data_IF_015177413652
#
_entry.id   IF_015177413652
#
_cell.length_a   1.000
_cell.length_b   1.000
_cell.length_c   1.000
_cell.angle_alpha   90.00
_cell.angle_beta   90.00
_cell.angle_gamma   90.00
#
_symmetry.space_group_name_H-M   'P 1'
#
loop_
_entity.id
_entity.type
_entity.pdbx_description
1 polymer ?
#
# COMPACT_ATOMS: atom_id res chain seq x y z
N UNK A 1 -69.96 -7.38 46.63
CA UNK A 1 -68.85 -7.08 45.49
C UNK A 1 -67.82 -8.19 46.23
N UNK A 2 -67.54 -8.84 44.79
CA UNK A 2 -66.66 -9.98 44.53
C UNK A 2 -65.08 -9.35 44.17
N UNK A 3 -64.46 -9.38 45.04
CA UNK A 3 -63.09 -8.93 44.62
C UNK A 3 -62.22 -9.59 43.52
N UNK A 4 -62.37 -9.02 42.73
CA UNK A 4 -61.60 -9.71 41.35
C UNK A 4 -59.91 -10.54 42.17
N UNK A 5 -59.73 -11.34 41.45
CA UNK A 5 -58.16 -11.95 41.98
C UNK A 5 -57.13 -11.68 40.34
N UNK A 6 -57.67 -10.44 40.48
CA UNK A 6 -56.50 -10.43 38.84
C UNK A 6 -55.18 -9.77 39.45
N UNK A 7 -54.16 -10.38 40.99
CA UNK A 7 -52.87 -10.39 40.72
C UNK A 7 -52.33 -11.16 40.49
N UNK A 8 -52.85 -12.81 40.41
CA UNK A 8 -51.97 -13.80 39.91
C UNK A 8 -51.81 -13.72 38.40
N UNK A 9 -52.36 -13.23 37.54
CA UNK A 9 -52.54 -12.90 36.07
C UNK A 9 -51.12 -11.67 35.86
N UNK A 10 -51.04 -10.66 36.47
CA UNK A 10 -49.98 -9.70 36.45
C UNK A 10 -48.67 -10.63 36.99
N UNK A 11 -48.79 -11.26 38.18
CA UNK A 11 -47.51 -12.50 38.39
C UNK A 11 -46.93 -13.00 37.33
N UNK A 12 -48.28 -13.95 36.75
CA UNK A 12 -48.29 -14.63 35.74
C UNK A 12 -46.89 -13.79 34.27
N UNK A 13 -47.77 -13.50 34.33
CA UNK A 13 -46.84 -12.42 32.94
C UNK A 13 -45.73 -11.72 32.76
N UNK A 14 -45.53 -11.03 34.44
CA UNK A 14 -43.90 -10.92 34.89
C UNK A 14 -42.95 -11.85 34.94
N UNK A 15 -43.48 -13.17 35.37
CA UNK A 15 -42.68 -14.61 35.28
C UNK A 15 -42.33 -14.80 33.74
N UNK A 16 -43.40 -14.66 32.74
CA UNK A 16 -43.39 -15.46 31.53
C UNK A 16 -42.22 -13.85 31.04
N UNK A 17 -42.46 -12.61 30.88
CA UNK A 17 -41.49 -11.82 30.70
C UNK A 17 -39.98 -12.20 30.86
N UNK A 18 -39.94 -12.42 32.33
CA UNK A 18 -38.67 -12.66 32.72
C UNK A 18 -38.10 -14.12 32.15
N UNK A 19 -38.62 -14.44 31.64
CA UNK A 19 -38.38 -16.00 31.16
C UNK A 19 -38.25 -15.92 29.68
N UNK A 20 -39.12 -15.14 28.91
CA UNK A 20 -39.06 -15.32 27.16
C UNK A 20 -38.19 -14.25 27.00
N UNK A 21 -38.16 -13.02 27.47
CA UNK A 21 -37.28 -11.83 27.12
C UNK A 21 -35.78 -12.87 27.02
N UNK A 22 -35.68 -13.10 28.19
CA UNK A 22 -33.70 -13.66 28.15
C UNK A 22 -33.29 -14.99 27.18
N UNK A 23 -34.36 -15.38 26.92
CA UNK A 23 -34.46 -16.96 25.89
C UNK A 23 -34.36 -16.05 24.40
N UNK A 24 -35.43 -14.88 24.13
CA UNK A 24 -36.24 -14.76 23.19
C UNK A 24 -34.62 -13.84 22.58
N UNK A 25 -33.81 -13.20 23.53
CA UNK A 25 -32.15 -12.41 23.52
C UNK A 25 -31.56 -13.46 23.21
N UNK A 26 -31.20 -14.35 24.27
CA UNK A 26 -29.66 -15.21 23.98
C UNK A 26 -30.45 -16.56 22.82
N UNK A 27 -31.33 -17.20 22.48
CA UNK A 27 -32.01 -17.68 21.54
C UNK A 27 -32.20 -16.65 20.27
N UNK A 28 -31.90 -15.61 19.90
CA UNK A 28 -32.75 -15.17 18.57
C UNK A 28 -31.03 -15.66 17.81
N UNK A 29 -32.11 -16.36 16.71
CA UNK A 29 -31.10 -16.78 15.78
C UNK A 29 -30.80 -16.18 15.32
N UNK A 30 -29.21 -16.12 15.37
CA UNK A 30 -28.15 -15.33 14.03
C UNK A 30 -28.77 -15.65 12.81
N UNK A 31 -29.46 -14.93 12.13
CA UNK A 31 -29.38 -14.99 10.40
C UNK A 31 -28.18 -15.03 10.01
N UNK A 32 -27.25 -15.34 10.55
CA UNK A 32 -26.08 -16.17 9.44
C UNK A 32 -26.28 -17.26 9.68
N UNK A 33 -26.11 -17.10 8.35
CA UNK A 33 -25.91 -18.72 7.54
C UNK A 33 -24.86 -19.07 7.87
N UNK A 34 -24.26 -20.70 8.38
CA UNK A 34 -23.27 -21.00 8.55
C UNK A 34 -21.88 -20.93 7.14
N UNK A 35 -21.10 -20.04 7.97
CA UNK A 35 -20.73 -19.26 6.89
C UNK A 35 -20.40 -18.65 6.43
N UNK A 36 -21.76 -17.60 6.21
CA UNK A 36 -21.65 -16.21 5.93
C UNK A 36 -20.97 -15.40 7.07
N UNK A 37 -19.84 -14.34 7.03
CA UNK A 37 -19.58 -13.38 7.58
C UNK A 37 -20.40 -12.23 7.07
N UNK A 38 -21.18 -11.30 7.94
CA UNK A 38 -22.16 -10.63 8.07
C UNK A 38 -20.77 -9.54 7.63
N UNK A 39 -21.12 -8.31 7.08
CA UNK A 39 -20.20 -7.74 6.31
C UNK A 39 -18.41 -7.56 6.99
N UNK A 40 -18.15 -8.37 5.99
CA UNK A 40 -16.80 -8.70 5.49
C UNK A 40 -16.09 -7.54 5.21
N UNK A 41 -14.94 -6.80 5.56
CA UNK A 41 -13.81 -5.50 4.66
C UNK A 41 -14.30 -6.01 3.60
N UNK A 42 -13.74 -7.31 3.39
CA UNK A 42 -13.57 -8.09 1.68
C UNK A 42 -14.90 -7.44 0.82
N UNK A 43 -16.00 -7.39 1.33
CA UNK A 43 -17.23 -7.10 0.34
C UNK A 43 -17.72 -5.66 -0.28
N UNK A 44 -16.60 -4.91 0.62
CA UNK A 44 -16.10 -3.66 0.01
C UNK A 44 -14.88 -3.07 -0.56
N UNK A 45 -14.19 -3.99 -1.13
CA UNK A 45 -12.67 -4.36 -1.29
C UNK A 45 -13.02 -4.71 -3.02
N UNK A 46 -12.81 -4.08 -4.53
CA UNK A 46 -12.74 -4.43 -5.72
C UNK A 46 -11.73 -5.89 -5.61
N UNK A 47 -12.08 -7.19 -7.22
CA UNK A 47 -11.39 -8.11 -6.84
C UNK A 47 -10.63 -7.72 -7.74
N UNK A 48 -9.15 -8.52 -6.76
CA UNK A 48 -7.44 -7.92 -7.88
C UNK A 48 -8.11 -8.39 -8.99
N UNK A 49 -7.31 -8.25 -10.04
CA UNK A 49 -6.85 -8.25 -11.57
C UNK A 49 -6.37 -10.14 -11.63
N UNK A 50 -7.00 -10.74 -12.27
CA UNK A 50 -5.97 -12.17 -12.05
C UNK A 50 -4.51 -12.02 -12.80
N UNK A 51 -3.41 -12.44 -12.33
CA UNK A 51 -2.09 -12.20 -12.94
C UNK A 51 -1.88 -12.82 -14.10
N UNK A 52 -0.81 -12.41 -14.97
CA UNK A 52 -0.69 -12.96 -16.10
C UNK A 52 0.81 -13.58 -15.71
N UNK A 53 1.14 -15.08 -15.73
CA UNK A 53 2.43 -15.47 -15.55
C UNK A 53 3.43 -15.26 -16.60
N UNK A 54 5.09 -14.58 -16.11
CA UNK A 54 5.89 -13.72 -16.60
C UNK A 54 6.83 -15.01 -16.87
N UNK A 55 6.87 -16.22 -16.16
CA UNK A 55 7.73 -17.29 -15.99
C UNK A 55 8.51 -18.11 -17.09
N UNK A 56 7.82 -17.43 -18.58
CA UNK A 56 7.71 -18.18 -19.59
C UNK A 56 7.92 -16.88 -20.51
N UNK A 57 8.09 -15.66 -20.30
CA UNK A 57 8.15 -14.20 -21.39
C UNK A 57 8.66 -13.64 -20.97
N UNK A 58 9.55 -13.66 -19.48
CA UNK A 58 10.63 -12.70 -19.41
C UNK A 58 12.16 -13.99 -20.00
N UNK A 59 12.67 -13.95 -20.91
CA UNK A 59 13.74 -14.63 -20.95
C UNK A 59 15.12 -14.54 -20.72
N UNK A 60 15.73 -13.42 -20.94
CA UNK A 60 16.65 -12.53 -20.79
C UNK A 60 17.67 -12.93 -21.77
N UNK A 61 18.92 -12.64 -21.78
CA UNK A 61 19.86 -12.33 -19.65
C UNK A 61 19.57 -10.65 -19.87
N UNK A 62 19.70 -10.77 -18.65
CA UNK A 62 19.07 -8.89 -17.89
C UNK A 62 20.79 -8.60 -17.08
N UNK A 63 21.61 -7.87 -17.85
CA UNK A 63 22.33 -6.97 -17.48
C UNK A 63 22.10 -5.95 -16.19
N UNK A 64 21.23 -5.38 -16.86
CA UNK A 64 20.29 -3.78 -16.30
C UNK A 64 19.40 -3.81 -16.01
N UNK A 65 18.57 -2.94 -14.77
CA UNK A 65 17.40 -2.78 -14.51
C UNK A 65 16.96 -2.34 -15.66
N UNK A 66 17.14 -1.22 -16.50
CA UNK A 66 16.75 -0.48 -17.66
C UNK A 66 16.13 -1.71 -19.17
N UNK A 67 17.24 -2.65 -18.98
CA UNK A 67 17.12 -3.88 -20.13
C UNK A 67 15.53 -4.77 -19.61
N UNK A 68 15.75 -5.12 -18.38
CA UNK A 68 14.20 -5.47 -17.66
C UNK A 68 12.83 -4.78 -18.21
N UNK A 69 13.20 -3.11 -18.05
CA UNK A 69 12.35 -2.33 -18.16
C UNK A 69 12.06 -2.21 -19.47
N UNK A 70 12.75 -2.01 -20.80
CA UNK A 70 12.44 -2.36 -21.93
C UNK A 70 12.00 -3.28 -22.07
N UNK A 71 11.79 -4.90 -21.80
CA UNK A 71 11.81 -6.31 -22.14
C UNK A 71 9.83 -5.90 -21.49
N UNK A 72 10.07 -5.20 -20.25
CA UNK A 72 8.29 -5.15 -19.95
C UNK A 72 7.74 -4.46 -20.32
N UNK A 73 8.10 -2.93 -21.13
CA UNK A 73 7.30 -2.16 -22.00
C UNK A 73 7.07 -2.13 -23.56
N UNK A 74 7.44 -3.65 -24.03
CA UNK A 74 7.27 -4.86 -25.52
C UNK A 74 5.52 -5.17 -25.33
N UNK A 75 5.36 -5.16 -23.84
CA UNK A 75 3.65 -5.48 -23.52
C UNK A 75 3.01 -4.43 -22.78
N UNK A 76 4.00 -3.91 -22.20
CA UNK A 76 3.43 -2.57 -20.69
C UNK A 76 3.53 -1.48 -21.05
N UNK A 77 2.89 -1.02 -22.82
CA UNK A 77 3.43 0.69 -23.62
C UNK A 77 3.24 1.98 -22.58
N UNK A 78 2.30 1.92 -21.77
CA UNK A 78 2.14 2.61 -21.16
C UNK A 78 2.12 3.00 -20.10
N UNK A 79 2.69 2.03 -19.24
CA UNK A 79 3.01 1.42 -17.78
C UNK A 79 3.88 2.31 -17.05
N UNK A 80 5.31 3.02 -17.76
CA UNK A 80 6.29 3.92 -17.50
C UNK A 80 5.63 5.20 -17.85
N UNK A 81 4.89 5.55 -18.70
CA UNK A 81 4.46 6.81 -18.94
C UNK A 81 3.00 6.89 -17.84
N UNK A 82 2.14 6.27 -17.18
CA UNK A 82 1.52 6.53 -16.13
C UNK A 82 2.58 6.43 -14.64
N UNK A 83 3.41 5.82 -15.11
CA UNK A 83 4.93 6.04 -13.59
C UNK A 83 5.13 7.12 -13.61
N UNK A 84 5.74 7.65 -14.68
CA UNK A 84 6.22 9.20 -14.50
C UNK A 84 5.44 10.09 -13.95
N UNK A 85 4.57 10.57 -14.31
CA UNK A 85 3.74 11.60 -13.49
C UNK A 85 2.98 11.49 -12.03
N UNK A 86 3.80 10.54 -11.91
CA UNK A 86 3.24 9.74 -10.51
C UNK A 86 4.12 10.54 -9.48
N UNK A 87 3.07 10.93 -7.75
CA UNK A 87 4.62 11.21 -6.52
C UNK A 87 5.55 10.11 -6.27
N UNK A 88 5.41 8.69 -6.73
CA UNK A 88 6.31 7.73 -6.59
C UNK A 88 7.75 8.01 -7.47
N UNK A 89 7.35 8.55 -8.85
CA UNK A 89 8.65 9.01 -9.18
C UNK A 89 9.08 10.33 -9.36
N UNK A 90 8.31 11.28 -9.34
CA UNK A 90 8.28 12.69 -8.94
C UNK A 90 9.29 13.04 -8.01
N UNK A 91 8.76 12.37 -6.97
CA UNK A 91 9.11 12.64 -5.73
C UNK A 91 8.17 13.93 -5.07
N UNK A 92 7.68 14.73 -5.96
CA UNK A 92 6.65 15.89 -5.31
C UNK A 92 5.27 15.68 -5.79
N UNK A 93 4.39 16.81 -5.61
CA UNK A 93 3.07 16.97 -5.97
C UNK A 93 3.44 18.03 -6.74
N UNK A 94 1.86 18.37 -7.64
CA UNK A 94 1.71 19.65 -8.34
C UNK A 94 1.23 20.41 -7.25
N UNK A 95 1.80 22.23 -8.08
CA UNK A 95 1.62 22.99 -6.97
C UNK A 95 0.30 23.05 -6.03
N UNK A 96 0.73 23.53 -4.45
CA UNK A 96 -0.33 23.40 -3.70
C UNK A 96 -0.03 24.56 -3.14
N UNK A 97 -1.31 25.32 -2.52
CA UNK A 97 -1.77 26.84 -1.85
C UNK A 97 -1.23 26.27 -0.27
N UNK A 98 -0.61 27.33 0.84
CA UNK A 98 0.39 26.80 1.73
C UNK A 98 -0.37 28.06 2.54
N UNK A 99 -0.49 28.22 3.47
CA UNK A 99 -0.88 29.85 4.47
C UNK A 99 0.65 30.00 4.70
N UNK A 100 0.87 31.70 4.60
CA UNK A 100 2.12 32.33 4.76
C UNK A 100 2.71 32.14 3.37
N UNK A 101 2.50 31.44 2.77
CA UNK A 101 3.10 31.71 1.16
C UNK A 101 2.01 32.27 0.15
N UNK A 102 3.06 33.30 -0.35
CA UNK A 102 2.51 34.58 -1.66
C UNK A 102 1.79 33.21 -2.89
N UNK A 103 2.51 32.24 -3.02
CA UNK A 103 2.85 31.50 -4.56
C UNK A 103 2.60 30.05 -3.96
N UNK A 104 1.94 29.18 -4.82
CA UNK A 104 1.50 27.87 -4.83
C UNK A 104 2.99 27.29 -4.88
N UNK A 105 3.31 26.22 -4.02
CA UNK A 105 3.99 25.11 -3.88
C UNK A 105 4.24 23.98 -4.23
N UNK A 106 5.24 23.32 -4.64
CA UNK A 106 5.23 21.74 -4.65
C UNK A 106 5.89 21.29 -3.48
N UNK A 107 5.70 20.17 -3.33
CA UNK A 107 5.45 19.70 -1.85
C UNK A 107 5.79 17.68 -1.65
N UNK A 108 6.58 17.50 -1.21
CA UNK A 108 7.14 16.29 -1.63
C UNK A 108 8.52 15.83 -0.89
N UNK A 109 9.06 14.81 -1.18
CA UNK A 109 10.40 14.20 -0.38
C UNK A 109 11.36 15.08 -1.17
N UNK A 110 11.48 15.28 -2.48
CA UNK A 110 12.36 15.97 -3.50
C UNK A 110 12.73 17.63 -3.05
N UNK A 111 11.29 18.72 -2.32
CA UNK A 111 11.71 19.77 -1.63
C UNK A 111 11.20 19.75 0.00
N UNK A 112 11.40 18.62 0.53
CA UNK A 112 10.70 18.51 2.05
C UNK A 112 12.03 18.76 2.81
N UNK A 113 12.27 19.12 4.24
CA UNK A 113 13.10 19.47 5.35
C UNK A 113 12.69 18.49 5.95
N UNK A 114 13.29 17.46 6.74
CA UNK A 114 13.14 16.62 7.82
C UNK A 114 14.12 16.93 9.30
N UNK A 115 13.99 16.71 10.29
CA UNK A 115 14.85 16.74 11.08
C UNK A 115 15.39 14.76 11.39
N UNK A 116 15.68 13.65 10.29
CA UNK A 116 16.35 13.17 10.02
C UNK A 116 17.75 13.51 8.73
N UNK A 117 17.51 13.21 8.15
CA UNK A 117 18.72 13.05 7.11
C UNK A 117 18.57 14.41 6.52
N UNK A 118 17.62 15.23 6.63
CA UNK A 118 17.55 17.02 6.09
C UNK A 118 17.14 16.62 5.09
N UNK A 119 17.59 16.56 3.73
CA UNK A 119 16.86 16.72 2.60
C UNK A 119 17.29 15.56 1.90
N UNK A 120 17.04 15.48 0.55
CA UNK A 120 17.94 14.89 -0.76
C UNK A 120 19.25 15.56 -1.40
N UNK A 121 18.59 17.16 -1.71
CA UNK A 121 19.65 17.95 -2.04
C UNK A 121 21.14 17.29 -1.57
N UNK A 122 22.10 17.08 -2.33
CA UNK A 122 23.45 16.49 -1.67
C UNK A 122 23.25 15.34 -1.14
N UNK A 123 21.97 14.52 -1.39
CA UNK A 123 22.69 12.71 -0.72
C UNK A 123 21.92 12.27 -1.08
N UNK A 124 21.28 12.48 -2.42
CA UNK A 124 20.66 11.81 -3.45
C UNK A 124 20.76 10.32 -3.89
N UNK A 125 22.43 9.42 -4.17
CA UNK A 125 22.40 8.75 -4.24
C UNK A 125 22.05 7.41 -2.83
N UNK A 126 22.05 8.27 -1.86
CA UNK A 126 21.67 7.41 -0.48
C UNK A 126 20.49 7.37 -0.71
N UNK A 127 19.72 8.56 -0.56
CA UNK A 127 18.35 9.02 -0.30
C UNK A 127 17.39 8.10 -1.85
N UNK A 128 17.89 7.66 -2.74
CA UNK A 128 16.92 7.20 -4.03
C UNK A 128 17.43 5.95 -4.36
N UNK A 129 18.42 5.06 -3.35
CA UNK A 129 18.04 3.42 -3.04
C UNK A 129 15.92 3.30 -2.71
N UNK A 130 15.87 4.18 -2.70
CA UNK A 130 13.98 3.77 -2.22
C UNK A 130 13.22 4.64 -3.79
N UNK A 131 13.81 5.48 -4.58
CA UNK A 131 13.25 6.58 -5.52
C UNK A 131 12.55 4.47 -6.70
N UNK A 132 11.31 4.58 -7.20
CA UNK A 132 10.95 4.46 -8.25
C UNK A 132 11.95 4.07 -9.64
N UNK A 133 12.53 4.47 -9.60
CA UNK A 133 13.27 4.57 -10.97
C UNK A 133 14.95 3.98 -10.75
N UNK A 134 16.10 3.98 -11.54
CA UNK A 134 17.01 3.68 -11.81
C UNK A 134 18.00 4.76 -12.44
N UNK A 135 19.58 5.02 -11.55
CA UNK A 135 20.14 6.59 -11.92
C UNK A 135 19.95 7.83 -11.64
N UNK A 136 18.67 8.04 -9.93
CA UNK A 136 18.75 9.09 -9.65
C UNK A 136 20.40 9.72 -9.11
N UNK A 137 21.06 10.20 -9.48
CA UNK A 137 22.45 10.20 -8.82
C UNK A 137 22.99 12.29 -8.28
N UNK A 138 22.16 12.81 -9.43
CA UNK A 138 21.74 14.61 -9.18
C UNK A 138 20.57 15.30 -9.36
N UNK A 139 20.63 16.70 -9.37
CA UNK A 139 19.85 17.01 -9.89
C UNK A 139 19.36 17.15 -11.68
N UNK A 140 20.95 16.47 -12.00
CA UNK A 140 20.15 16.24 -13.68
C UNK A 140 19.32 15.15 -14.00
N UNK A 141 18.56 14.37 -13.02
CA UNK A 141 18.14 13.08 -13.32
C UNK A 141 17.28 13.65 -14.88
N UNK A 142 16.77 12.88 -15.61
CA UNK A 142 15.86 12.96 -16.53
C UNK A 142 14.67 11.93 -16.13
N UNK A 143 13.82 12.48 -15.47
CA UNK A 143 12.79 12.54 -15.25
C UNK A 143 11.77 12.11 -16.58
N UNK A 144 11.65 12.27 -17.52
CA UNK A 144 11.28 12.15 -18.68
C UNK A 144 11.38 11.04 -19.57
N UNK A 145 12.62 10.57 -18.84
CA UNK A 145 13.37 8.88 -19.36
C UNK A 145 12.26 7.95 -18.83
N UNK A 146 11.32 7.48 -19.64
CA UNK A 146 10.64 6.22 -19.18
C UNK A 146 11.92 4.87 -19.23
N UNK A 147 12.68 5.29 -19.99
CA UNK A 147 13.62 3.60 -19.49
C UNK A 147 13.84 3.23 -18.04
N UNK A 148 14.16 4.76 -17.32
CA UNK A 148 14.93 4.73 -15.95
C UNK A 148 13.70 3.92 -14.62
N UNK A 149 12.36 3.70 -15.53
CA UNK A 149 11.48 3.36 -14.27
C UNK A 149 11.99 1.67 -13.60
N UNK A 150 11.60 1.67 -12.81
CA UNK A 150 11.57 -0.04 -12.12
C UNK A 150 10.46 0.29 -11.97
N UNK A 151 10.53 -1.21 -12.70
CA UNK A 151 9.05 -2.25 -12.44
C UNK A 151 9.35 -3.25 -11.53
N UNK A 152 10.38 -3.43 -11.21
CA UNK A 152 10.84 -4.73 -10.28
C UNK A 152 10.78 -3.96 -8.49
N UNK A 153 10.44 -3.27 -8.37
CA UNK A 153 10.58 -2.28 -7.05
C UNK A 153 9.25 -2.79 -6.34
N UNK A 154 8.15 -2.69 -7.12
CA UNK A 154 6.89 -3.07 -6.86
C UNK A 154 6.53 -4.16 -7.21
N UNK A 155 6.95 -5.14 -8.25
CA UNK A 155 6.26 -6.19 -8.78
C UNK A 155 7.24 -7.39 -8.91
N UNK A 156 8.13 -7.06 -8.29
CA UNK A 156 9.28 -8.65 -7.66
C UNK A 156 8.09 -9.45 -6.87
N UNK A 157 8.13 -10.83 -6.79
CA UNK A 157 7.74 -11.83 -6.27
C UNK A 157 9.22 -12.67 -5.83
N UNK A 158 10.05 -12.65 -6.20
CA UNK A 158 11.11 -13.55 -6.45
C UNK A 158 11.50 -13.60 -4.85
N UNK A 159 12.07 -12.35 -4.09
CA UNK A 159 12.41 -12.06 -2.76
C UNK A 159 13.50 -11.76 -2.59
N UNK A 160 14.12 -11.63 -4.07
CA UNK A 160 16.05 -11.48 -4.56
C UNK A 160 15.98 -10.16 -4.90
N UNK A 161 14.75 -9.65 -5.37
CA UNK A 161 15.31 -8.12 -6.00
C UNK A 161 15.24 -7.13 -5.09
N UNK A 162 16.61 -6.42 -4.58
CA UNK A 162 17.24 -5.11 -3.85
C UNK A 162 17.64 -4.11 -4.30
N UNK A 163 17.26 -3.12 -4.25
CA UNK A 163 18.10 -1.74 -4.30
C UNK A 163 19.12 -1.66 -3.57
N UNK A 164 20.34 -1.12 -4.28
CA UNK A 164 21.41 0.13 -3.60
C UNK A 164 21.43 1.31 -4.07
N UNK A 165 22.48 2.00 -4.19
CA UNK A 165 22.74 3.59 -4.23
C UNK A 165 21.95 3.97 -5.43
N UNK A 166 21.48 5.39 -5.92
CA UNK A 166 21.16 5.58 -6.83
C UNK A 166 19.74 4.97 -7.24
N UNK A 167 19.22 4.30 -6.70
CA UNK A 167 18.34 2.97 -6.80
C UNK A 167 18.44 1.86 -8.31
N UNK A 168 20.11 1.94 -8.17
CA UNK A 168 20.40 0.46 -8.77
C UNK A 168 19.73 -0.65 -8.15
N UNK A 169 19.78 -2.09 -9.23
CA UNK A 169 19.92 -3.38 -8.03
C UNK A 169 21.11 -3.74 -7.55
N UNK A 170 21.29 -4.13 -6.38
CA UNK A 170 22.72 -4.84 -5.89
C UNK A 170 23.20 -5.55 -6.06
N UNK A 171 24.88 -5.88 -6.52
CA UNK A 171 25.18 -6.68 -7.14
C UNK A 171 24.69 -8.14 -6.29
N UNK A 172 24.58 -9.04 -7.59
CA UNK A 172 24.14 -10.49 -7.15
C UNK A 172 22.95 -10.37 -7.37
N UNK A 173 22.23 -9.53 -7.46
CA UNK A 173 20.23 -9.51 -7.58
C UNK A 173 20.36 -10.68 -8.87
N UNK A 174 19.63 -11.55 -9.45
CA UNK A 174 18.96 -12.24 -10.51
C UNK A 174 17.90 -11.66 -10.78
N UNK A 175 18.22 -10.36 -11.86
CA UNK A 175 17.13 -9.80 -12.91
C UNK A 175 15.94 -11.04 -13.64
N UNK A 176 16.43 -11.98 -14.07
CA UNK A 176 15.75 -12.93 -14.83
C UNK A 176 14.59 -13.66 -13.89
N UNK A 177 15.16 -13.73 -12.69
CA UNK A 177 14.32 -14.51 -11.39
C UNK A 177 13.16 -13.13 -10.93
N UNK A 178 13.85 -12.34 -10.92
CA UNK A 178 13.02 -11.38 -10.96
C UNK A 178 11.77 -10.60 -11.77
N UNK A 179 12.29 -10.83 -12.83
CA UNK A 179 11.11 -10.24 -13.90
C UNK A 179 10.20 -11.32 -14.33
N UNK A 180 10.74 -12.67 -14.07
CA UNK A 180 9.99 -13.93 -14.21
C UNK A 180 9.21 -13.96 -13.36
N UNK A 181 9.02 -13.58 -11.78
CA UNK A 181 8.02 -13.43 -10.94
C UNK A 181 6.95 -12.79 -10.80
N UNK A 182 7.26 -11.86 -11.48
CA UNK A 182 6.25 -10.06 -10.96
C UNK A 182 5.00 -10.73 -11.42
N UNK A 183 4.46 -10.01 -10.00
CA UNK A 183 2.96 -9.95 -10.02
C UNK A 183 2.10 -9.19 -9.36
N UNK A 184 1.21 -8.67 -8.89
CA UNK A 184 0.71 -7.58 -8.04
C UNK A 184 1.41 -7.55 -7.02
N UNK A 185 2.01 -6.17 -6.39
CA UNK A 185 2.09 -6.04 -5.41
C UNK A 185 1.78 -6.49 -4.28
N UNK A 186 2.42 -6.96 -3.16
CA UNK A 186 2.49 -7.65 -1.74
C UNK A 186 2.69 -6.21 -1.22
N UNK A 187 2.64 -6.58 0.17
CA UNK A 187 3.18 -5.62 1.52
C UNK A 187 4.81 -5.73 1.65
N UNK A 188 5.63 -6.82 1.06
CA UNK A 188 6.83 -6.96 1.07
C UNK A 188 7.29 -5.76 0.08
N UNK A 189 6.53 -5.79 -1.05
CA UNK A 189 7.19 -4.70 -2.38
C UNK A 189 7.28 -3.56 -1.53
N UNK A 190 5.78 -2.79 -1.11
CA UNK A 190 5.83 -1.74 -0.40
C UNK A 190 6.85 -1.41 0.52
N UNK A 191 6.78 -2.69 1.79
CA UNK A 191 7.88 -2.21 2.90
C UNK A 191 9.41 -2.26 2.48
N UNK A 192 9.68 -2.69 1.15
CA UNK A 192 10.88 -2.30 0.90
C UNK A 192 11.38 -0.72 1.32
N UNK A 193 10.87 0.00 0.49
CA UNK A 193 10.88 1.87 0.82
C UNK A 193 10.49 1.94 1.90
N UNK A 194 8.82 1.32 2.28
CA UNK A 194 7.89 1.98 3.34
C UNK A 194 8.25 1.88 5.34
N UNK A 195 8.82 0.86 5.35
CA UNK A 195 9.03 0.47 6.88
C UNK A 195 10.43 0.54 7.27
N UNK A 196 11.08 1.22 6.42
CA UNK A 196 12.59 1.16 6.75
C UNK A 196 12.98 3.24 6.11
N UNK A 197 13.92 3.68 6.81
CA UNK A 197 13.93 4.92 6.68
C UNK A 197 15.27 5.35 7.26
N UNK A 198 16.27 6.65 7.09
CA UNK A 198 17.04 7.31 8.41
C UNK A 198 17.83 6.05 8.49
N UNK A 199 18.23 5.19 7.93
CA UNK A 199 18.71 3.94 8.61
C UNK A 199 18.56 2.74 8.96
N UNK A 200 17.29 2.93 9.56
CA UNK A 200 16.24 1.89 10.18
C UNK A 200 14.87 1.28 9.61
N UNK A 201 14.45 0.44 10.56
CA UNK A 201 13.41 0.00 10.72
C UNK A 201 11.96 0.89 11.20
N UNK A 202 11.03 1.17 11.19
CA UNK A 202 10.40 2.27 11.94
C UNK A 202 10.49 3.47 11.93
N UNK A 203 11.99 4.25 11.52
CA UNK A 203 12.38 5.40 12.01
C UNK A 203 11.54 6.17 11.53
N UNK A 204 11.21 6.22 10.51
CA UNK A 204 10.49 7.57 9.64
C UNK A 204 8.98 7.85 9.57
N UNK A 205 7.89 6.23 10.01
CA UNK A 205 6.95 6.35 10.06
C UNK A 205 6.82 5.64 11.52
N UNK A 206 6.05 5.58 12.46
CA UNK A 206 6.26 4.45 13.50
C UNK A 206 5.08 3.76 13.35
N UNK A 207 3.91 3.89 12.42
CA UNK A 207 3.35 3.11 12.14
C UNK A 207 3.80 2.13 10.86
N UNK A 208 4.58 2.05 10.32
CA UNK A 208 5.08 1.06 9.35
C UNK A 208 6.19 0.32 9.61
N UNK A 209 6.45 -0.42 9.37
CA UNK A 209 7.66 -1.34 10.18
C UNK A 209 7.64 -2.70 9.50
N UNK A 210 8.59 -3.24 9.98
CA UNK A 210 8.62 -4.88 9.00
C UNK A 210 7.49 -5.87 9.87
N UNK A 211 7.41 -5.61 10.86
CA UNK A 211 6.52 -6.42 11.02
C UNK A 211 4.61 -6.60 10.62
N UNK A 212 4.87 -5.43 9.55
CA UNK A 212 3.53 -5.67 8.89
C UNK A 212 4.15 -6.48 7.78
N UNK A 213 5.01 -7.31 7.52
CA UNK A 213 5.32 -8.07 6.09
C UNK A 213 4.53 -9.13 6.50
N UNK A 214 4.48 -10.11 7.88
CA UNK A 214 3.39 -10.83 8.22
C UNK A 214 2.29 -10.71 9.96
N UNK A 215 1.65 -9.34 9.50
CA UNK A 215 1.37 -9.05 10.64
C UNK A 215 0.47 -10.13 11.73
N UNK A 216 0.33 -10.26 13.13
CA UNK A 216 -1.06 -10.64 13.69
C UNK A 216 -2.14 -9.81 13.93
N UNK A 217 -3.08 -10.00 13.97
CA UNK A 217 -4.62 -8.90 14.20
C UNK A 217 -4.46 -8.16 15.16
N UNK A 218 -3.54 -8.20 16.27
CA UNK A 218 -3.19 -6.92 17.00
C UNK A 218 -1.89 -5.86 16.72
N UNK A 219 -1.31 -6.28 15.22
CA UNK A 219 -0.37 -5.93 15.24
C UNK A 219 -1.82 -4.64 13.99
N UNK A 220 -1.98 -5.18 13.31
CA UNK A 220 -3.23 -4.66 11.97
C UNK A 220 -4.73 -5.42 11.97
N UNK A 221 -4.88 -5.29 12.19
CA UNK A 221 -6.60 -6.16 11.81
C UNK A 221 -6.75 -6.47 10.28
N UNK A 222 -6.46 -5.30 9.23
CA UNK A 222 -6.39 -5.38 7.92
C UNK A 222 -6.02 -6.42 7.44
N UNK A 223 -4.19 -6.01 7.85
CA UNK A 223 -3.28 -6.85 7.29
C UNK A 223 -3.24 -7.79 7.83
N UNK A 224 -3.45 -8.52 9.67
CA UNK A 224 -3.28 -9.54 10.09
C UNK A 224 -4.54 -10.37 10.13
N UNK A 225 -4.94 -10.11 10.65
CA UNK A 225 -6.74 -11.04 10.09
C UNK A 225 -7.16 -10.99 8.79
N UNK A 226 -7.49 -10.30 8.43
CA UNK A 226 -8.26 -9.84 6.65
C UNK A 226 -6.61 -10.39 5.32
N UNK A 227 -5.36 -10.24 5.67
CA UNK A 227 -4.43 -10.64 4.98
C UNK A 227 -4.82 -9.25 3.52
N UNK A 228 -5.15 -7.94 4.07
CA UNK A 228 -4.78 -7.00 3.25
C UNK A 228 -3.79 -6.80 2.70
N UNK A 229 -3.20 -6.83 1.35
CA UNK A 229 -2.20 -5.98 0.79
C UNK A 229 -2.65 -3.93 0.69
N UNK A 230 -1.34 -3.48 0.84
CA UNK A 230 -1.40 -1.99 0.60
C UNK A 230 -2.07 -2.06 -0.33
N UNK A 231 -2.33 -2.38 -1.82
CA UNK A 231 -3.02 -2.34 -2.64
C UNK A 231 -4.39 -2.43 -3.06
N UNK A 232 -5.09 -3.07 -1.90
CA UNK A 232 -6.55 -3.18 -1.58
C UNK A 232 -7.03 -2.07 -0.80
N UNK A 233 -6.75 -1.80 -0.30
CA UNK A 233 -7.21 0.12 0.18
C UNK A 233 -6.78 1.37 -0.60
N UNK A 234 -5.13 1.23 -1.06
CA UNK A 234 -4.11 2.22 -2.03
C UNK A 234 -5.04 1.60 -3.38
N UNK A 235 -5.85 2.14 -3.63
CA UNK A 235 -6.70 1.13 -4.97
C UNK A 235 -5.79 2.55 -5.97
N UNK A 236 -5.39 1.44 -6.86
CA UNK A 236 -4.47 1.97 -7.89
C UNK A 236 -4.99 1.94 -9.55
N UNK A 237 -5.22 2.93 -10.16
CA UNK A 237 -5.91 3.31 -11.47
C UNK A 237 -4.67 4.11 -12.37
N UNK A 238 -4.56 3.34 -13.17
CA UNK A 238 -3.16 4.26 -14.44
C UNK A 238 -1.71 4.30 -13.31
N UNK A 239 -1.39 3.10 -12.69
CA UNK A 239 0.00 3.18 -11.60
C UNK A 239 -0.29 4.74 -10.86
N UNK A 240 -1.43 5.51 -10.77
CA UNK A 240 -1.67 6.15 -9.92
C UNK A 240 -2.47 5.39 -8.58
N UNK A 241 -1.40 5.47 -7.53
CA UNK A 241 -1.35 4.71 -6.35
C UNK A 241 -2.41 5.63 -5.59
N UNK A 242 -3.66 5.62 -5.01
CA UNK A 242 -4.22 6.50 -4.36
C UNK A 242 -3.89 6.43 -2.85
N UNK A 243 -4.51 7.48 -1.97
CA UNK A 243 -3.96 7.53 -0.23
C UNK A 243 -3.33 9.26 -0.22
N UNK A 244 -3.57 9.89 0.43
CA UNK A 244 -3.29 11.28 1.02
C UNK A 244 -2.21 10.79 2.41
N UNK A 245 -0.71 11.31 1.76
CA UNK A 245 0.10 11.95 2.69
C UNK A 245 0.65 13.10 2.72
N UNK A 246 0.86 13.49 4.48
CA UNK A 246 0.92 14.75 4.70
C UNK A 246 2.26 15.57 3.96
N UNK A 247 2.71 14.54 3.59
CA UNK A 247 4.32 14.90 2.75
C UNK A 247 3.79 15.24 1.51
N UNK A 248 3.23 15.23 0.57
CA UNK A 248 2.55 15.54 -0.93
C UNK A 248 1.36 16.08 -1.15
N UNK A 249 0.25 16.09 0.34
CA UNK A 249 -1.13 16.39 0.10
C UNK A 249 -1.32 17.43 1.38
N UNK A 250 -1.62 18.74 0.87
CA UNK A 250 -2.00 19.63 1.92
C UNK A 250 -3.47 19.79 1.92
N UNK A 251 -4.54 19.70 0.78
CA UNK A 251 -5.44 19.95 0.44
C UNK A 251 -6.64 18.77 0.89
N UNK A 252 -7.58 18.85 0.57
CA UNK A 252 -8.73 17.53 0.53
C UNK A 252 -8.85 17.30 -0.38
N UNK A 253 -8.66 17.62 -1.79
CA UNK A 253 -8.81 16.64 -3.30
C UNK A 253 -8.22 15.74 -3.29
N UNK A 254 -9.21 14.75 -4.08
CA UNK A 254 -8.54 13.32 -4.52
C UNK A 254 -8.27 13.27 -6.03
#
# INVERSE_FOLDING_TARGET
MKYRQTGWIAGLVFILALVAIPIWYFTQIDDTVAGQIPDSPWDGVPRRAAPVDHSSLLEGPFETGQQVTAACLACHEDSAEQVIHTAHWRWESGPVEMEGRAEAVSVGKKNAINNFCIGIQGNWESCTSCHAGYGWEDETFDFENTANVDCLACHDHSGGYRKGKMGLPVEGVDLVAAAKSVGLPTRENCGSCHFRGGGGNAVKHGDLDESLYYPEEHVDVHMGRYDFQCIDCHRTEDHVIGGRSISVSVDNEN
#
